data_IF_517426354948
#
_entry.id   IF_517426354948
#
_cell.length_a   1.000
_cell.length_b   1.000
_cell.length_c   1.000
_cell.angle_alpha   90.00
_cell.angle_beta   90.00
_cell.angle_gamma   90.00
#
_symmetry.space_group_name_H-M   'P 1'
#
loop_
_entity.id
_entity.type
_entity.pdbx_description
1 polymer ?
#
# COMPACT_ATOMS: atom_id res chain seq x y z
N UNK A 1 -3.85 -13.09 -7.19
CA UNK A 1 -4.00 -11.94 -6.94
C UNK A 1 -2.32 -10.91 -7.20
N UNK A 2 -2.14 -11.25 -8.83
CA UNK A 2 -0.53 -10.55 -9.16
C UNK A 2 -0.65 -9.14 -9.25
N UNK A 3 0.18 -8.27 -8.33
CA UNK A 3 0.82 -7.15 -8.98
C UNK A 3 -0.09 -6.79 -7.74
N UNK A 4 -1.19 -7.09 -6.67
CA UNK A 4 -1.53 -6.27 -5.81
C UNK A 4 -1.15 -5.47 -4.89
N UNK A 5 0.09 -5.67 -4.71
CA UNK A 5 1.26 -4.75 -3.74
C UNK A 5 1.19 -3.46 -4.46
N UNK A 6 1.10 -3.22 -5.51
CA UNK A 6 0.68 -1.92 -6.22
C UNK A 6 -0.24 -0.94 -6.30
N UNK A 7 -1.44 -1.82 -5.88
CA UNK A 7 -2.83 -1.17 -6.06
C UNK A 7 -2.24 -0.52 -3.88
N UNK A 8 -1.50 -0.64 -3.25
CA UNK A 8 -1.37 -0.22 -1.94
C UNK A 8 -0.28 1.13 -2.13
N UNK A 9 -1.18 2.53 -1.77
CA UNK A 9 -0.52 3.78 -1.76
C UNK A 9 1.00 3.94 -1.21
N UNK A 10 2.11 3.83 -1.75
CA UNK A 10 3.31 4.02 -0.94
C UNK A 10 3.22 5.35 0.41
N UNK A 11 2.97 5.29 1.11
CA UNK A 11 2.59 6.23 2.11
C UNK A 11 4.16 6.32 2.37
N UNK A 12 4.26 8.30 2.55
CA UNK A 12 5.90 8.72 3.16
C UNK A 12 7.44 8.28 1.99
N UNK A 13 6.62 7.55 0.82
CA UNK A 13 7.70 7.70 -0.44
C UNK A 13 7.49 8.90 -1.41
N UNK A 14 9.07 9.47 -1.31
CA UNK A 14 8.62 10.70 -2.24
C UNK A 14 8.39 10.31 -3.44
N UNK A 15 8.12 11.44 -4.17
CA UNK A 15 7.37 11.68 -5.91
C UNK A 15 8.54 11.24 -6.82
N UNK A 16 9.49 11.57 -6.39
CA UNK A 16 10.67 11.54 -7.17
C UNK A 16 11.40 9.98 -7.27
N UNK A 17 11.05 9.12 -6.23
CA UNK A 17 11.08 7.74 -5.91
C UNK A 17 10.33 6.70 -6.60
N UNK A 18 9.21 7.80 -6.54
CA UNK A 18 8.22 6.06 -7.01
C UNK A 18 7.70 6.08 -8.19
N UNK A 19 8.64 6.04 -9.50
CA UNK A 19 8.71 5.61 -10.36
C UNK A 19 9.77 4.33 -10.16
N UNK A 20 10.86 5.01 -9.39
CA UNK A 20 12.00 3.73 -9.41
C UNK A 20 11.65 2.44 -8.83
N UNK A 21 10.81 2.85 -7.74
CA UNK A 21 10.23 1.56 -6.68
C UNK A 21 9.82 0.06 -7.70
N UNK A 22 9.10 0.48 -8.72
CA UNK A 22 8.41 -0.10 -10.30
C UNK A 22 9.72 -0.64 -11.17
N UNK A 23 10.96 -0.36 -11.10
CA UNK A 23 11.93 -0.62 -12.16
C UNK A 23 12.43 -1.71 -11.46
N UNK A 24 12.09 -2.49 -10.62
CA UNK A 24 12.78 -4.00 -10.09
C UNK A 24 11.30 -4.76 -9.67
N UNK A 25 11.51 -5.72 -10.58
CA UNK A 25 10.47 -6.50 -10.12
C UNK A 25 10.57 -7.32 -8.82
N UNK A 26 9.50 -6.93 -7.77
CA UNK A 26 9.65 -7.31 -6.68
C UNK A 26 8.60 -8.44 -6.09
N UNK A 27 9.25 -9.45 -5.16
CA UNK A 27 8.57 -10.80 -4.83
C UNK A 27 7.71 -10.65 -4.25
N UNK A 28 6.32 -10.14 -4.37
CA UNK A 28 5.44 -10.65 -2.76
C UNK A 28 4.70 -11.56 -2.70
N UNK A 29 4.94 -13.03 -3.31
CA UNK A 29 4.42 -13.85 -2.72
C UNK A 29 4.01 -14.20 -1.62
N UNK A 30 4.77 -13.73 -0.98
CA UNK A 30 4.56 -13.85 0.81
C UNK A 30 2.82 -13.01 1.21
N UNK A 31 2.66 -12.22 0.40
CA UNK A 31 1.36 -10.94 0.47
C UNK A 31 0.16 -12.03 0.41
N UNK A 32 0.10 -12.65 -1.27
CA UNK A 32 -0.72 -13.62 -1.59
C UNK A 32 -0.72 -14.74 -0.90
N UNK A 33 0.33 -14.98 -0.42
CA UNK A 33 0.19 -16.56 0.31
C UNK A 33 -1.02 -16.17 2.06
N UNK A 34 -0.21 -15.14 2.36
CA UNK A 34 -1.22 -14.46 3.59
C UNK A 34 -2.58 -14.18 3.20
N UNK A 35 -3.49 -14.61 2.25
CA UNK A 35 -4.48 -14.39 1.89
C UNK A 35 -5.33 -15.42 1.48
N UNK A 36 -4.72 -16.54 1.28
CA UNK A 36 -4.85 -17.85 1.01
C UNK A 36 -5.26 -18.64 1.80
N UNK A 37 -5.88 -19.68 1.78
CA UNK A 37 -6.71 -20.44 2.87
C UNK A 37 -5.28 -21.05 3.48
N UNK A 38 -5.92 -20.79 4.43
CA UNK A 38 -4.90 -21.03 5.98
C UNK A 38 -3.63 -20.09 6.38
N UNK A 39 -3.68 -19.06 5.16
CA UNK A 39 -3.10 -17.76 5.54
C UNK A 39 -3.41 -16.60 6.95
N UNK A 40 -2.71 -15.95 7.06
CA UNK A 40 -2.76 -15.41 8.49
C UNK A 40 -4.05 -13.93 7.93
N UNK A 41 -4.11 -13.81 6.68
CA UNK A 41 -5.08 -12.62 6.64
C UNK A 41 -6.64 -13.36 6.28
N UNK A 42 -6.30 -14.61 5.69
CA UNK A 42 -7.25 -15.58 5.28
C UNK A 42 -9.09 -14.82 6.14
N UNK A 43 -9.70 -14.25 4.86
CA UNK A 43 -11.29 -14.32 5.41
C UNK A 43 -11.07 -13.39 6.59
N UNK A 44 -10.40 -12.01 6.82
CA UNK A 44 -10.18 -11.33 7.50
C UNK A 44 -10.59 -9.74 6.84
N UNK A 45 -10.81 -8.97 7.63
CA UNK A 45 -10.66 -7.56 7.43
C UNK A 45 -9.83 -6.85 7.39
N UNK A 46 -9.26 -6.38 6.04
CA UNK A 46 -7.42 -6.11 6.02
C UNK A 46 -7.73 -4.32 5.22
N UNK A 47 -7.23 -3.84 6.46
CA UNK A 47 -6.64 -2.20 5.64
C UNK A 47 -5.09 -2.47 5.33
N UNK A 48 -4.58 -1.78 4.00
CA UNK A 48 -3.92 -2.27 3.49
C UNK A 48 -2.87 -0.48 2.36
N UNK A 49 -1.72 -0.23 3.16
CA UNK A 49 -1.31 0.62 2.38
C UNK A 49 0.21 -0.17 1.81
N UNK A 50 0.56 0.88 1.29
CA UNK A 50 2.12 0.43 1.13
C UNK A 50 3.55 1.39 1.71
N UNK A 51 4.16 1.45 2.22
CA UNK A 51 5.53 2.18 2.41
C UNK A 51 6.34 1.84 1.73
N UNK A 52 7.94 2.61 1.83
CA UNK A 52 9.11 2.27 1.44
C UNK A 52 10.28 1.86 2.14
N UNK A 53 11.15 1.14 2.45
CA UNK A 53 12.31 1.59 3.03
C UNK A 53 13.19 1.72 2.21
N UNK A 54 14.48 3.09 2.27
CA UNK A 54 15.59 3.38 1.64
C UNK A 54 16.45 2.37 2.69
N UNK A 55 17.31 1.40 1.32
CA UNK A 55 18.39 0.98 1.98
C UNK A 55 19.68 1.13 0.79
N UNK A 56 21.04 1.45 1.66
CA UNK A 56 22.45 1.44 0.89
C UNK A 56 22.87 -0.05 0.01
N UNK A 57 22.67 -0.22 -1.30
CA UNK A 57 23.00 -1.14 -1.36
C UNK A 57 24.44 -1.08 -2.06
N UNK A 58 25.55 -2.14 -1.98
CA UNK A 58 26.52 -2.18 -2.82
C UNK A 58 26.51 -2.84 -4.12
N UNK A 59 26.48 -2.25 -5.45
CA UNK A 59 25.72 -3.20 -6.50
C UNK A 59 27.20 -2.80 -7.58
N UNK A 60 28.17 -4.04 -7.95
CA UNK A 60 28.67 -3.94 -9.46
C UNK A 60 29.95 -2.59 -8.92
N UNK A 61 30.21 -2.62 -7.49
CA UNK A 61 31.39 -1.38 -7.53
C UNK A 61 31.06 -0.21 -7.06
N UNK A 62 28.83 -0.16 -7.04
CA UNK A 62 28.73 1.28 -6.91
C UNK A 62 28.04 0.72 -5.56
N UNK A 63 27.96 2.46 -5.17
CA UNK A 63 26.78 2.46 -3.99
C UNK A 63 25.54 3.01 -4.64
N UNK A 64 24.35 2.43 -4.63
CA UNK A 64 23.07 2.31 -5.01
C UNK A 64 21.81 2.98 -3.51
N UNK A 65 21.08 3.77 -3.37
CA UNK A 65 20.58 3.77 -2.43
C UNK A 65 19.18 2.92 -3.36
N UNK A 66 18.49 2.19 -2.79
CA UNK A 66 17.22 1.25 -3.14
C UNK A 66 16.35 1.60 -2.22
N UNK A 67 15.05 2.05 -2.28
CA UNK A 67 13.86 2.29 -2.24
C UNK A 67 12.76 0.72 -1.93
N UNK A 68 13.20 0.24 -0.77
CA UNK A 68 12.97 -1.36 -1.02
C UNK A 68 10.76 -1.12 -0.44
N UNK A 69 9.97 -1.47 -1.57
CA UNK A 69 8.26 -1.48 -1.28
C UNK A 69 8.39 -2.60 0.18
N UNK A 70 7.51 -1.98 1.26
CA UNK A 70 6.80 -2.67 1.88
C UNK A 70 5.13 -2.71 2.03
N UNK A 71 4.37 -3.49 2.29
CA UNK A 71 3.00 -3.91 2.16
C UNK A 71 2.48 -3.53 3.85
N UNK A 72 1.84 -2.71 4.66
CA UNK A 72 1.37 -2.93 6.04
C UNK A 72 0.14 -3.45 5.62
N UNK A 73 -0.18 -4.43 6.16
CA UNK A 73 -1.62 -5.06 7.02
C UNK A 73 -2.03 -4.72 7.92
N UNK A 74 -3.39 -3.99 8.21
CA UNK A 74 -3.70 -3.46 9.54
C UNK A 74 -5.29 -4.44 9.52
N UNK A 75 -4.91 -5.22 10.34
CA UNK A 75 -6.26 -6.15 11.13
C UNK A 75 -7.20 -5.41 11.17
N UNK A 76 -8.39 -4.45 11.11
CA UNK A 76 -9.41 -3.84 12.21
C UNK A 76 -10.75 -3.90 11.33
N UNK A 77 -11.67 -4.21 12.67
CA UNK A 77 -13.42 -4.25 12.39
C UNK A 77 -13.88 -2.96 11.63
N UNK A 78 -13.00 -1.89 11.68
CA UNK A 78 -13.31 -0.50 10.84
C UNK A 78 -12.12 0.32 10.31
N UNK A 79 -12.64 0.83 9.64
CA UNK A 79 -11.16 1.71 8.84
C UNK A 79 -10.40 2.19 9.86
N UNK A 80 -8.85 2.54 9.48
CA UNK A 80 -8.24 3.42 10.24
C UNK A 80 -8.21 4.81 9.86
N UNK A 81 -7.15 5.19 10.64
CA UNK A 81 -7.57 7.21 10.43
C UNK A 81 -7.89 7.73 9.69
N UNK A 82 -9.23 8.63 9.18
CA UNK A 82 -9.04 9.75 7.73
C UNK A 82 -8.49 10.89 8.25
N UNK A 83 -7.51 10.49 8.74
CA UNK A 83 -6.49 12.48 8.89
C UNK A 83 -4.90 11.06 8.93
N UNK A 84 -4.15 12.46 7.62
CA UNK A 84 -3.23 12.22 7.79
C UNK A 84 -1.85 12.96 8.26
N UNK A 85 -0.75 12.39 8.94
CA UNK A 85 0.31 13.10 9.58
C UNK A 85 1.23 13.14 8.60
N UNK A 86 1.52 14.82 8.62
CA UNK A 86 2.73 15.06 7.50
C UNK A 86 3.65 15.35 8.61
N UNK A 87 4.98 15.24 8.48
CA UNK A 87 5.88 15.41 9.36
C UNK A 87 7.25 15.34 8.27
N UNK A 88 8.01 16.09 8.88
CA UNK A 88 9.43 16.45 8.14
C UNK A 88 10.70 16.10 8.90
N UNK A 89 12.23 16.05 8.75
CA UNK A 89 12.71 16.01 9.78
C UNK A 89 12.95 17.41 10.38
N UNK A 90 12.73 18.95 9.49
CA UNK A 90 12.60 19.86 9.45
C UNK A 90 11.84 20.41 10.02
N UNK A 91 10.49 20.26 10.17
CA UNK A 91 9.17 20.57 11.25
C UNK A 91 9.17 20.59 12.51
N UNK A 92 9.28 21.25 13.23
CA UNK A 92 8.91 21.50 14.78
C UNK A 92 8.05 20.64 15.13
N UNK A 93 6.72 20.87 14.84
CA UNK A 93 5.19 20.07 15.01
C UNK A 93 4.81 19.28 13.62
N UNK A 94 4.62 17.91 14.13
CA UNK A 94 3.20 17.57 12.77
C UNK A 94 1.84 18.38 12.71
N UNK A 95 2.16 18.17 10.97
CA UNK A 95 0.10 18.44 10.65
C UNK A 95 -0.14 17.40 10.76
N UNK A 96 -1.02 18.00 11.07
CA UNK A 96 -2.41 16.78 10.82
C UNK A 96 -3.75 17.17 10.14
N UNK A 97 -4.09 16.34 8.76
CA UNK A 97 -4.81 17.00 8.12
C UNK A 97 -5.87 15.80 7.29
N UNK A 98 -6.80 16.29 7.32
CA UNK A 98 -8.17 14.96 6.49
C UNK A 98 -7.67 14.59 5.25
N UNK A 99 -7.87 13.11 5.42
CA UNK A 99 -7.63 12.18 4.19
C UNK A 99 -8.40 12.98 2.77
N UNK A 100 -9.68 13.54 3.82
CA UNK A 100 -10.16 14.17 2.23
C UNK A 100 -9.82 15.45 1.70
N UNK A 101 -8.99 16.25 2.25
CA UNK A 101 -8.68 17.56 1.73
C UNK A 101 -7.24 16.94 0.93
N UNK A 102 -6.48 15.64 0.88
CA UNK A 102 -5.70 15.40 0.23
C UNK A 102 -6.06 14.51 -1.37
N UNK A 103 -7.49 14.09 -0.83
CA UNK A 103 -7.90 13.38 -2.22
C UNK A 103 -7.47 11.92 -1.68
N UNK A 104 -7.30 11.48 -0.69
CA UNK A 104 -7.23 10.14 -0.39
C UNK A 104 -8.08 9.28 0.41
N UNK A 105 -8.60 8.11 0.67
CA UNK A 105 -9.99 7.26 1.13
C UNK A 105 -9.23 5.93 0.76
N UNK A 106 -10.37 4.94 2.20
CA UNK A 106 -9.96 3.52 2.28
C UNK A 106 -10.67 3.05 1.15
N UNK A 107 -10.54 2.16 -0.02
CA UNK A 107 -11.46 2.32 -1.19
C UNK A 107 -11.02 0.86 -0.90
N UNK A 108 -12.11 0.11 -1.26
CA UNK A 108 -12.38 -1.58 -1.33
C UNK A 108 -11.72 -2.11 -2.58
N UNK A 109 -10.50 -3.10 -2.55
CA UNK A 109 -10.35 -3.81 -3.61
C UNK A 109 -10.96 -4.45 -4.65
N UNK A 110 -10.91 -4.54 -6.06
CA UNK A 110 -11.65 -5.19 -6.56
C UNK A 110 -11.03 -5.69 -7.82
N UNK A 111 -10.95 -7.26 -7.62
CA UNK A 111 -10.08 -7.72 -8.26
C UNK A 111 -10.15 -8.04 -10.15
N UNK A 112 -9.36 -7.85 -10.75
CA UNK A 112 -9.51 -7.52 -12.01
C UNK A 112 -10.32 -8.33 -12.79
N UNK A 113 -10.29 -9.71 -12.28
CA UNK A 113 -11.21 -10.68 -12.65
C UNK A 113 -12.75 -10.83 -12.56
N UNK A 114 -13.22 -9.76 -11.67
CA UNK A 114 -14.44 -9.54 -11.48
C UNK A 114 -15.39 -8.80 -12.50
N UNK A 115 -14.85 -8.07 -13.38
CA UNK A 115 -15.24 -7.05 -14.94
C UNK A 115 -16.73 -8.01 -15.36
N UNK A 116 -16.72 -9.49 -15.03
CA UNK A 116 -17.87 -9.48 -15.65
C UNK A 116 -18.66 -10.50 -15.00
N UNK A 117 -18.21 -11.01 -13.89
CA UNK A 117 -19.32 -11.79 -12.63
C UNK A 117 -19.58 -10.99 -11.57
N UNK A 118 -21.29 -10.90 -11.34
CA UNK A 118 -22.34 -10.61 -10.61
C UNK A 118 -21.33 -9.69 -9.63
N UNK A 119 -21.16 -8.51 -9.37
CA UNK A 119 -21.10 -7.99 -8.12
C UNK A 119 -21.31 -8.10 -7.08
N UNK A 120 -22.54 -9.16 -6.80
CA UNK A 120 -23.00 -8.95 -5.46
C UNK A 120 -22.53 -10.08 -4.64
N UNK A 121 -20.88 -11.36 -4.91
CA UNK A 121 -20.52 -12.29 -3.92
C UNK A 121 -18.64 -11.72 -3.25
N UNK A 122 -18.53 -10.52 -3.84
CA UNK A 122 -17.51 -10.43 -3.25
C UNK A 122 -17.55 -9.36 -2.17
N UNK A 123 -18.16 -9.53 -0.57
CA UNK A 123 -17.44 -8.93 -0.25
C UNK A 123 -16.56 -8.80 0.35
N UNK A 124 -15.49 -7.73 -0.60
CA UNK A 124 -14.05 -7.53 -0.38
C UNK A 124 -13.98 -6.86 1.04
N UNK A 125 -13.64 -7.77 1.77
CA UNK A 125 -13.48 -7.34 3.29
C UNK A 125 -11.57 -6.66 3.38
N UNK A 126 -11.16 -6.55 2.32
CA UNK A 126 -9.78 -5.75 1.89
C UNK A 126 -9.86 -4.73 1.02
N UNK A 127 -9.22 -3.33 2.03
CA UNK A 127 -9.28 -1.88 1.59
C UNK A 127 -7.59 -1.65 1.48
N UNK A 128 -7.57 -0.64 0.31
CA UNK A 128 -6.57 -0.01 0.09
C UNK A 128 -6.75 0.98 0.31
N UNK A 129 -5.93 2.05 0.49
CA UNK A 129 -5.66 3.34 1.22
C UNK A 129 -5.19 3.74 -0.73
N UNK A 130 -5.52 4.64 -1.19
CA UNK A 130 -5.25 5.17 -2.77
C UNK A 130 -5.64 6.98 -2.79
N UNK A 131 -4.91 7.52 -3.58
CA UNK A 131 -5.25 8.80 -4.07
C UNK A 131 -6.70 8.64 -5.01
N UNK A 132 -7.78 9.32 -4.81
CA UNK A 132 -9.12 9.41 -5.67
C UNK A 132 -9.27 9.90 -6.85
N UNK A 133 -8.32 10.83 -7.08
CA UNK A 133 -8.14 11.47 -8.44
C UNK A 133 -6.79 11.98 -8.77
N UNK A 134 -6.20 11.04 -10.27
CA UNK A 134 -4.64 11.45 -10.17
C UNK A 134 -5.14 12.56 -11.47
#
# INVERSE_FOLDING_TARGET
>A
MEDFWKEAFPVGTEWDQYDKVYEIEWDFSNLDEAFDEGGALHNKRVYLFGCTEPQLVHWKGKDKVVHVPAVVAVLSPFAPSDKLGIKSVQMETEMIVPMREMKMDWIPYIPDDSRGTSLRRYRSDIFTLKCIQR
#
